data_IF_616714923636
#
_entry.id   IF_616714923636
#
_cell.length_a   1.000
_cell.length_b   1.000
_cell.length_c   1.000
_cell.angle_alpha   90.00
_cell.angle_beta   90.00
_cell.angle_gamma   90.00
#
_symmetry.space_group_name_H-M   'P 1'
#
loop_
_entity.id
_entity.type
_entity.pdbx_description
1 polymer ?
#
# COMPACT_ATOMS: atom_id res chain seq x y z
N UNK A 1 29.49 -9.07 10.78
CA UNK A 1 28.91 -10.47 11.35
C UNK A 1 28.48 -9.12 12.20
N UNK A 2 26.73 -8.86 11.69
CA UNK A 2 25.43 -8.15 11.74
C UNK A 2 24.94 -9.02 12.62
N UNK A 3 24.58 -7.88 13.96
CA UNK A 3 23.62 -9.07 14.97
C UNK A 3 22.41 -8.96 14.68
N UNK A 4 21.89 -10.05 14.36
CA UNK A 4 20.82 -10.69 14.53
C UNK A 4 20.06 -10.14 15.62
N UNK A 5 19.45 -8.67 15.24
CA UNK A 5 18.65 -8.08 16.96
C UNK A 5 17.11 -8.64 17.18
N UNK A 6 16.87 -10.40 17.42
CA UNK A 6 15.57 -10.38 17.71
C UNK A 6 14.84 -9.67 18.25
N UNK A 7 14.93 -8.26 18.53
CA UNK A 7 13.87 -7.38 19.13
C UNK A 7 12.25 -7.14 18.52
N UNK A 8 12.44 -7.44 17.35
CA UNK A 8 11.44 -7.15 16.53
C UNK A 8 10.93 -5.53 16.87
N UNK A 9 11.48 -4.35 16.93
CA UNK A 9 11.34 -3.05 17.49
C UNK A 9 12.02 -2.54 15.93
N UNK A 10 11.32 -1.36 15.06
CA UNK A 10 11.78 -0.60 13.76
C UNK A 10 13.37 -0.11 13.77
N UNK A 11 14.17 -0.48 13.03
CA UNK A 11 15.02 -0.26 13.06
C UNK A 11 15.27 0.88 12.26
N UNK A 12 16.31 1.81 12.23
CA UNK A 12 16.32 2.99 11.78
C UNK A 12 17.53 2.29 10.35
N UNK A 13 16.72 3.00 9.36
CA UNK A 13 17.70 2.38 7.68
C UNK A 13 17.94 3.15 7.42
N UNK A 14 17.59 4.93 7.37
CA UNK A 14 17.73 5.88 6.13
C UNK A 14 17.36 6.96 6.73
N UNK A 15 18.34 8.22 6.77
CA UNK A 15 17.68 9.61 6.73
C UNK A 15 18.29 10.67 5.81
N UNK A 16 17.40 11.36 5.58
CA UNK A 16 17.68 11.95 4.22
C UNK A 16 17.16 13.31 4.81
N UNK A 17 18.36 15.07 4.50
CA UNK A 17 18.06 16.04 4.68
C UNK A 17 17.80 16.64 3.26
N UNK A 18 16.38 17.35 3.10
CA UNK A 18 16.27 17.96 2.01
C UNK A 18 16.07 19.44 2.02
N UNK A 19 17.01 19.93 1.12
CA UNK A 19 17.36 21.63 1.59
C UNK A 19 16.00 22.28 0.96
N UNK A 20 15.11 23.47 1.41
CA UNK A 20 13.96 24.23 0.84
C UNK A 20 13.74 24.58 -0.22
N UNK A 21 13.05 24.18 -1.22
CA UNK A 21 12.47 24.70 -2.70
C UNK A 21 11.81 25.58 -2.70
N UNK A 22 11.17 26.53 -3.67
CA UNK A 22 10.33 27.30 -4.00
C UNK A 22 8.84 26.46 -2.97
N UNK A 23 8.89 25.41 -3.38
CA UNK A 23 7.51 24.69 -3.05
C UNK A 23 7.13 23.80 -1.33
N UNK A 24 8.75 23.81 -0.72
CA UNK A 24 8.62 22.84 0.33
C UNK A 24 9.65 23.74 1.20
N UNK A 25 9.29 23.79 2.42
CA UNK A 25 10.26 23.84 3.38
C UNK A 25 11.14 22.69 3.69
N UNK A 26 12.15 23.29 4.45
CA UNK A 26 13.43 22.61 4.56
C UNK A 26 12.63 21.18 5.61
N UNK A 27 13.29 19.89 5.32
CA UNK A 27 12.90 18.84 6.15
C UNK A 27 13.43 17.49 6.06
N UNK A 28 13.32 16.52 6.88
CA UNK A 28 14.06 15.02 7.07
C UNK A 28 13.23 14.24 6.51
N UNK A 29 13.44 13.06 6.21
CA UNK A 29 12.85 11.93 5.98
C UNK A 29 13.75 10.79 6.43
N UNK A 30 12.81 10.17 7.60
CA UNK A 30 13.83 9.12 8.08
C UNK A 30 12.83 8.22 8.06
N UNK A 31 13.60 6.74 7.47
CA UNK A 31 13.06 5.42 7.12
C UNK A 31 13.80 4.49 8.06
N UNK A 32 12.62 3.73 8.56
CA UNK A 32 12.35 2.75 9.39
C UNK A 32 12.31 1.12 8.58
N UNK A 33 13.15 0.28 8.78
CA UNK A 33 12.81 -0.87 8.73
C UNK A 33 11.88 -1.70 9.69
N UNK A 34 11.13 -2.39 9.14
CA UNK A 34 9.87 -3.73 9.67
C UNK A 34 10.41 -4.64 9.41
N UNK A 35 10.49 -6.00 10.38
CA UNK A 35 10.40 -7.13 9.98
C UNK A 35 9.80 -7.75 9.31
N UNK A 36 9.98 -8.56 8.34
CA UNK A 36 9.54 -8.91 7.34
C UNK A 36 8.16 -10.38 7.97
N UNK A 37 6.52 -9.91 8.06
CA UNK A 37 5.58 -10.23 8.06
C UNK A 37 5.86 -11.72 7.27
N UNK A 38 4.80 -12.80 6.86
CA UNK A 38 4.47 -13.51 5.73
C UNK A 38 3.63 -12.46 4.65
N UNK A 39 4.12 -12.90 3.64
CA UNK A 39 3.57 -12.02 2.47
C UNK A 39 1.93 -12.04 1.97
N UNK A 40 1.64 -11.26 1.91
CA UNK A 40 0.19 -10.68 1.54
C UNK A 40 -0.42 -11.27 0.07
N UNK A 41 -0.85 -12.57 0.14
CA UNK A 41 -2.07 -13.21 -0.95
C UNK A 41 -2.72 -11.88 -1.68
N UNK A 42 -3.16 -11.07 -1.23
CA UNK A 42 -3.71 -9.64 -1.42
C UNK A 42 -3.26 -9.25 -2.40
N UNK A 43 -2.04 -8.75 -2.68
CA UNK A 43 -1.22 -8.51 -3.67
C UNK A 43 -1.40 -9.37 -4.94
N UNK A 44 -1.34 -10.33 -4.86
CA UNK A 44 -1.18 -11.12 -5.92
C UNK A 44 -2.49 -11.80 -6.74
N UNK A 45 -3.56 -11.47 -6.04
CA UNK A 45 -5.28 -11.72 -6.45
C UNK A 45 -5.19 -9.88 -6.58
N UNK A 46 -5.17 -9.28 -6.01
CA UNK A 46 -5.26 -7.78 -6.74
C UNK A 46 -4.60 -7.39 -8.37
N UNK A 47 -3.00 -7.78 -8.44
CA UNK A 47 -2.52 -7.85 -9.64
C UNK A 47 -3.18 -8.46 -10.96
N UNK A 48 -3.34 -10.12 -10.46
CA UNK A 48 -4.40 -10.98 -10.92
C UNK A 48 -5.48 -10.32 -11.58
N UNK A 49 -6.76 -10.07 -10.63
CA UNK A 49 -7.78 -8.94 -11.17
C UNK A 49 -7.65 -7.64 -12.18
N UNK A 50 -6.53 -6.69 -11.66
CA UNK A 50 -6.62 -5.30 -12.24
C UNK A 50 -5.65 -5.49 -13.43
N UNK A 51 -5.27 -6.88 -13.83
CA UNK A 51 -4.00 -7.13 -14.92
C UNK A 51 -3.13 -5.82 -14.79
N UNK A 52 -2.51 -5.47 -13.79
CA UNK A 52 -1.79 -4.17 -13.34
C UNK A 52 -0.60 -4.78 -13.16
N UNK A 53 0.37 -4.11 -13.05
CA UNK A 53 1.74 -3.97 -12.18
C UNK A 53 1.70 -4.54 -10.90
N UNK A 54 2.68 -5.36 -9.93
CA UNK A 54 2.74 -5.50 -8.83
C UNK A 54 2.94 -4.11 -8.12
N UNK A 55 3.69 -3.20 -8.65
CA UNK A 55 4.53 -1.87 -8.57
C UNK A 55 2.92 -1.04 -8.18
N UNK A 56 2.50 -0.91 -9.30
CA UNK A 56 1.26 -0.07 -8.81
C UNK A 56 0.12 -0.23 -8.23
N UNK A 57 -0.02 -1.74 -7.87
CA UNK A 57 -1.10 -2.38 -6.70
C UNK A 57 -0.83 -2.44 -5.32
N UNK A 58 0.88 -2.35 -5.17
CA UNK A 58 1.80 -2.50 -4.29
C UNK A 58 1.61 -1.10 -3.44
N UNK A 59 1.59 -0.33 -4.39
CA UNK A 59 1.70 1.18 -4.04
C UNK A 59 0.13 1.64 -3.65
N UNK A 60 -0.70 1.25 -3.88
CA UNK A 60 -2.46 1.39 -3.70
C UNK A 60 -2.56 0.83 -2.08
N UNK A 61 -1.91 -0.70 -1.95
CA UNK A 61 -2.12 -0.85 -0.46
C UNK A 61 -1.22 -0.20 0.42
N UNK A 62 0.25 -0.58 -0.07
CA UNK A 62 0.62 0.96 0.71
C UNK A 62 -0.01 2.18 1.38
N UNK A 63 -1.10 2.67 0.49
CA UNK A 63 -1.53 4.47 0.36
C UNK A 63 -2.49 4.13 1.42
N UNK A 64 -3.04 2.76 1.14
CA UNK A 64 -4.41 2.01 1.84
C UNK A 64 -4.16 1.67 3.55
N UNK A 65 -3.20 1.22 3.65
CA UNK A 65 -2.57 0.65 5.23
C UNK A 65 -2.11 2.03 5.68
N UNK A 66 -1.36 3.38 4.76
CA UNK A 66 -0.95 3.97 5.49
C UNK A 66 -2.13 5.03 6.20
N UNK A 67 -3.53 5.41 5.53
CA UNK A 67 -4.42 6.09 5.83
C UNK A 67 -5.02 5.09 7.05
N UNK A 68 -5.41 3.57 6.97
CA UNK A 68 -5.56 3.01 8.29
C UNK A 68 -4.63 3.39 9.67
N UNK A 69 -3.23 3.12 9.48
CA UNK A 69 -2.22 3.10 10.25
C UNK A 69 -2.84 4.94 11.11
N UNK A 70 -3.13 5.79 9.78
CA UNK A 70 -2.92 7.41 10.33
C UNK A 70 -4.63 7.48 11.09
N UNK A 71 -5.53 6.57 10.86
CA UNK A 71 -6.80 6.77 11.30
C UNK A 71 -6.39 6.14 12.45
N UNK A 72 -5.71 5.07 13.13
CA UNK A 72 -5.83 4.46 13.94
C UNK A 72 -4.90 5.19 15.47
N UNK A 73 -3.83 5.86 14.92
CA UNK A 73 -2.75 6.25 15.75
C UNK A 73 -2.75 7.52 15.82
N UNK A 74 -3.12 8.15 14.55
CA UNK A 74 -3.29 10.03 14.67
C UNK A 74 -1.43 10.40 13.92
N UNK A 75 -0.56 9.67 13.92
CA UNK A 75 0.59 9.46 13.31
C UNK A 75 0.49 10.16 12.01
N UNK A 76 1.69 10.52 11.78
CA UNK A 76 2.23 11.21 10.24
C UNK A 76 2.81 10.39 9.21
N UNK A 77 3.17 9.57 10.06
CA UNK A 77 3.66 7.57 9.59
C UNK A 77 3.18 7.50 8.11
N UNK A 78 3.99 7.28 7.45
CA UNK A 78 3.21 5.74 6.29
C UNK A 78 4.00 5.31 5.63
N UNK A 79 3.29 3.98 5.46
CA UNK A 79 3.96 2.62 5.32
C UNK A 79 4.31 2.51 3.87
N UNK A 80 5.35 1.99 3.60
CA UNK A 80 5.81 1.51 2.22
C UNK A 80 6.83 0.46 2.21
N UNK A 81 7.27 0.22 0.98
CA UNK A 81 7.89 -1.37 0.83
C UNK A 81 7.02 -2.28 0.97
N UNK A 82 5.63 -2.02 0.48
CA UNK A 82 4.75 -3.71 0.69
C UNK A 82 4.98 -3.84 2.50
N UNK A 83 4.79 -2.84 3.31
CA UNK A 83 4.35 -3.11 4.78
C UNK A 83 5.74 -3.18 5.22
N UNK A 84 7.07 -2.84 4.60
CA UNK A 84 8.49 -3.75 5.42
C UNK A 84 9.12 -1.85 5.87
N UNK A 85 8.80 -1.18 5.34
CA UNK A 85 8.82 -0.44 5.61
C UNK A 85 7.76 1.53 6.18
N UNK A 86 8.61 2.30 7.15
CA UNK A 86 7.67 3.05 7.72
C UNK A 86 8.74 3.98 7.73
N UNK A 87 8.15 5.30 6.51
CA UNK A 87 8.58 6.50 6.55
C UNK A 87 8.27 7.64 7.58
N UNK A 88 9.09 8.31 8.43
CA UNK A 88 8.23 9.47 9.08
C UNK A 88 8.93 10.93 8.23
N UNK A 89 8.32 11.86 7.69
CA UNK A 89 8.46 13.47 7.35
C UNK A 89 8.50 14.34 8.59
N UNK A 90 9.70 15.30 9.00
CA UNK A 90 9.42 16.19 9.79
C UNK A 90 9.93 17.55 9.25
N UNK A 91 9.30 18.57 9.31
CA UNK A 91 10.29 19.62 8.41
C UNK A 91 11.06 20.36 9.89
N UNK A 92 12.22 21.09 9.11
CA UNK A 92 13.29 21.31 9.61
C UNK A 92 12.70 23.05 10.46
N UNK A 93 12.86 22.99 11.64
CA UNK A 93 12.67 24.73 11.82
C UNK A 93 13.49 25.56 11.22
N UNK A 94 13.04 27.04 11.77
CA UNK A 94 14.33 27.96 10.88
C UNK A 94 14.93 28.53 11.95
N UNK A 95 16.05 28.83 11.33
CA UNK A 95 17.27 28.68 12.50
C UNK A 95 16.77 29.85 13.73
N UNK A 96 15.60 30.71 13.86
CA UNK A 96 15.53 31.13 15.07
C UNK A 96 14.11 31.03 15.62
N UNK A 97 13.70 29.83 15.36
CA UNK A 97 12.79 29.61 16.09
C UNK A 97 13.28 28.59 17.39
N UNK A 98 12.79 29.33 18.50
CA UNK A 98 12.93 28.83 20.02
C UNK A 98 12.41 26.77 19.74
N UNK A 99 13.24 26.45 20.25
CA UNK A 99 13.60 24.98 20.38
C UNK A 99 11.96 24.63 21.02
N UNK A 100 11.43 25.24 21.79
CA UNK A 100 10.05 25.26 22.97
C UNK A 100 9.40 25.25 21.72
N UNK A 101 9.14 25.90 20.32
CA UNK A 101 8.10 25.72 19.49
C UNK A 101 8.06 24.37 18.92
N UNK A 102 9.15 23.56 19.26
CA UNK A 102 8.15 22.13 18.65
C UNK A 102 7.20 21.45 19.14
N UNK A 103 6.96 22.17 20.62
CA UNK A 103 5.58 21.55 20.90
C UNK A 103 4.26 22.14 20.70
N UNK A 104 4.60 23.48 19.56
CA UNK A 104 3.51 24.49 19.44
C UNK A 104 2.21 24.13 18.05
N UNK A 105 2.00 23.08 18.07
CA UNK A 105 0.71 22.24 17.26
C UNK A 105 -0.16 21.38 18.17
N UNK A 106 0.17 20.60 19.09
CA UNK A 106 -0.80 20.12 19.64
C UNK A 106 0.03 19.85 20.83
N UNK A 107 -0.15 20.91 21.58
CA UNK A 107 0.14 21.35 23.24
C UNK A 107 -0.98 19.85 24.06
N UNK A 108 -1.98 19.33 23.34
CA UNK A 108 -2.27 18.22 23.97
C UNK A 108 -1.58 16.81 23.48
N UNK A 109 -0.83 17.13 22.70
CA UNK A 109 -0.56 15.66 22.74
C UNK A 109 0.97 15.48 22.87
N UNK A 110 1.73 16.26 23.16
CA UNK A 110 3.19 16.84 23.85
C UNK A 110 3.36 15.82 25.49
N UNK A 111 2.82 15.73 26.15
CA UNK A 111 2.99 14.63 27.57
C UNK A 111 2.37 13.17 27.60
N UNK A 112 2.93 12.62 26.03
CA UNK A 112 2.86 11.34 26.17
C UNK A 112 4.61 10.72 26.08
N UNK A 113 4.64 10.48 27.24
CA UNK A 113 6.29 9.56 27.44
C UNK A 113 6.66 8.66 26.48
N UNK A 114 7.77 8.82 26.18
CA UNK A 114 8.08 7.94 24.85
C UNK A 114 7.94 6.01 25.63
N UNK A 115 7.43 5.53 24.35
CA UNK A 115 7.29 4.30 25.07
C UNK A 115 9.05 3.58 25.19
N UNK A 116 9.27 2.52 25.65
CA UNK A 116 10.46 1.55 25.41
C UNK A 116 11.27 1.20 24.47
N UNK A 117 10.28 1.28 23.39
CA UNK A 117 10.61 0.94 22.06
C UNK A 117 11.29 2.13 21.23
N UNK A 118 10.38 3.08 21.58
CA UNK A 118 10.40 4.73 20.92
C UNK A 118 12.10 5.01 21.56
N UNK A 119 11.97 4.94 22.89
CA UNK A 119 13.38 5.78 23.55
C UNK A 119 14.65 5.33 23.64
N UNK A 120 14.51 3.40 22.89
CA UNK A 120 15.66 2.78 22.39
C UNK A 120 16.59 3.21 21.04
N UNK A 121 15.34 4.16 19.95
CA UNK A 121 15.73 3.78 18.81
C UNK A 121 16.36 5.76 18.83
N UNK A 122 16.20 6.48 19.77
CA UNK A 122 16.46 7.79 20.02
C UNK A 122 17.99 7.97 19.99
N UNK A 123 18.70 7.88 20.09
CA UNK A 123 20.36 7.58 20.30
C UNK A 123 20.56 7.51 18.43
N UNK A 124 19.68 6.36 17.86
CA UNK A 124 20.82 5.85 16.60
C UNK A 124 20.08 7.35 15.61
N UNK A 125 18.50 7.64 15.79
CA UNK A 125 17.61 8.97 15.15
C UNK A 125 18.59 10.14 14.87
N UNK A 126 19.29 10.61 16.73
CA UNK A 126 19.56 11.63 16.78
C UNK A 126 21.63 11.80 15.76
N UNK A 127 21.76 10.30 16.39
CA UNK A 127 23.25 10.40 15.81
C UNK A 127 23.03 10.80 14.13
N UNK A 128 22.33 10.17 13.34
CA UNK A 128 21.69 10.06 11.64
C UNK A 128 21.43 11.31 11.56
N UNK A 129 20.71 12.12 12.22
CA UNK A 129 20.30 13.95 12.42
C UNK A 129 21.52 14.53 11.86
N UNK A 130 22.28 14.26 13.36
CA UNK A 130 23.75 14.75 13.00
C UNK A 130 24.49 14.69 11.78
N UNK A 131 24.69 13.78 11.31
CA UNK A 131 25.23 13.43 10.04
C UNK A 131 24.79 14.14 8.87
N UNK A 132 23.28 13.95 8.95
CA UNK A 132 22.87 14.39 7.76
C UNK A 132 22.55 16.02 7.42
N UNK A 133 21.86 16.65 8.75
CA UNK A 133 22.02 18.25 8.71
C UNK A 133 23.09 18.53 8.55
N UNK A 134 22.68 19.92 7.88
CA UNK A 134 23.97 21.26 7.87
C UNK A 134 24.55 21.75 9.23
N UNK A 135 25.75 21.60 9.10
CA UNK A 135 26.17 22.71 10.56
C UNK A 135 25.34 23.56 11.15
N UNK A 136 24.80 24.42 10.25
CA UNK A 136 23.76 25.51 11.16
C UNK A 136 22.79 24.67 11.72
N UNK A 137 22.06 23.61 11.32
CA UNK A 137 20.56 23.05 11.99
C UNK A 137 21.05 21.72 13.04
N UNK A 138 22.55 21.38 13.36
CA UNK A 138 22.30 20.05 13.90
C UNK A 138 21.97 20.74 15.48
N UNK A 139 22.07 22.18 16.05
CA UNK A 139 21.21 22.40 17.23
C UNK A 139 20.13 21.53 17.13
N UNK A 140 19.13 21.60 16.48
CA UNK A 140 17.88 21.03 16.45
C UNK A 140 17.82 19.66 16.28
N UNK A 141 18.78 18.30 16.24
CA UNK A 141 18.96 17.15 16.15
C UNK A 141 18.15 16.76 17.20
N UNK A 142 18.02 17.22 18.50
CA UNK A 142 17.76 16.15 19.72
C UNK A 142 16.43 16.15 19.27
N UNK A 143 15.69 17.61 18.99
CA UNK A 143 14.08 17.84 19.78
C UNK A 143 13.67 17.14 18.38
N UNK A 144 14.34 17.07 16.83
CA UNK A 144 13.84 16.52 15.58
C UNK A 144 14.06 14.72 16.09
N UNK A 145 14.68 14.07 16.71
CA UNK A 145 14.92 13.14 16.88
C UNK A 145 13.28 12.63 18.06
N UNK A 146 13.45 13.07 19.17
CA UNK A 146 12.74 13.17 20.26
C UNK A 146 10.66 13.36 19.02
N UNK A 147 11.09 14.07 17.90
CA UNK A 147 9.77 13.89 17.51
C UNK A 147 9.63 12.96 16.37
N UNK A 148 10.33 12.35 15.86
CA UNK A 148 10.28 11.23 15.13
C UNK A 148 10.27 9.80 16.33
N UNK A 149 11.07 9.89 17.10
CA UNK A 149 10.43 8.74 18.00
C UNK A 149 8.85 8.89 18.72
N UNK A 150 8.54 10.08 19.26
CA UNK A 150 7.05 10.35 19.29
C UNK A 150 6.24 9.91 17.96
N UNK A 151 6.23 9.93 17.05
CA UNK A 151 5.48 9.93 15.73
C UNK A 151 5.72 8.39 15.00
N UNK A 152 6.56 7.54 15.76
CA UNK A 152 7.33 6.34 15.39
C UNK A 152 5.76 5.38 15.79
N UNK A 153 4.91 4.33 14.77
CA UNK A 153 4.43 3.48 15.38
C UNK A 153 5.05 2.45 15.62
N UNK A 154 4.32 1.44 16.72
CA UNK A 154 4.82 -0.11 16.98
C UNK A 154 4.77 -1.02 15.71
N UNK A 155 5.80 -1.68 15.74
CA UNK A 155 5.40 -3.15 14.46
C UNK A 155 4.04 -3.38 14.71
N UNK A 156 3.19 -3.98 15.81
CA UNK A 156 2.06 -4.31 15.70
C UNK A 156 0.84 -3.32 15.05
N UNK A 157 1.43 -2.08 15.39
CA UNK A 157 0.48 -1.04 14.67
C UNK A 157 0.76 -1.06 12.79
N UNK A 158 1.85 -1.45 12.80
CA UNK A 158 2.21 -1.29 11.17
C UNK A 158 1.59 -2.91 10.99
N UNK A 159 1.70 -3.47 11.62
CA UNK A 159 1.24 -5.02 10.65
C UNK A 159 0.11 -4.84 10.74
N UNK A 160 -0.69 -4.68 11.65
CA UNK A 160 -2.68 -4.43 11.61
C UNK A 160 -2.66 -3.58 10.51
N UNK A 161 -1.98 -2.81 10.52
CA UNK A 161 -3.05 -1.50 9.27
C UNK A 161 -2.48 -2.20 8.25
N UNK A 162 -1.37 -2.79 8.10
CA UNK A 162 -1.27 -3.39 6.70
C UNK A 162 -2.06 -4.57 6.36
N UNK A 163 -2.19 -5.66 7.57
CA UNK A 163 -3.59 -6.52 7.25
C UNK A 163 -5.04 -6.20 6.88
N UNK A 164 -5.43 -4.53 6.79
CA UNK A 164 -6.52 -4.02 6.87
C UNK A 164 -7.17 -3.53 5.63
N UNK A 165 -6.27 -3.30 4.55
CA UNK A 165 -7.11 -3.10 3.50
C UNK A 165 -7.52 -4.41 3.11
N UNK A 166 -8.91 -4.49 2.47
CA UNK A 166 -9.39 -5.08 1.55
C UNK A 166 -9.80 -5.35 -0.12
N UNK A 167 -9.53 -6.34 -0.71
CA UNK A 167 -9.50 -6.31 -1.93
C UNK A 167 -10.54 -5.48 -2.76
N UNK A 168 -12.08 -4.55 -2.08
CA UNK A 168 -12.62 -4.09 -2.96
C UNK A 168 -12.03 -2.55 -2.60
N UNK A 169 -11.49 -2.10 -1.69
CA UNK A 169 -10.91 -0.81 -1.09
C UNK A 169 -9.47 -0.67 -2.08
N UNK A 170 -8.96 -1.55 -2.31
CA UNK A 170 -7.62 -1.80 -3.35
C UNK A 170 -8.23 -1.57 -4.87
N UNK A 171 -9.13 -2.03 -5.27
CA UNK A 171 -10.14 -1.84 -6.33
C UNK A 171 -10.85 -0.31 -6.56
N UNK A 172 -11.16 0.06 -5.89
CA UNK A 172 -11.78 1.10 -5.89
C UNK A 172 -10.68 2.20 -5.71
N UNK A 173 -9.86 2.63 -4.65
CA UNK A 173 -8.75 3.06 -4.66
C UNK A 173 -7.81 3.16 -6.35
N UNK A 174 -7.22 1.72 -6.49
CA UNK A 174 -6.99 2.17 -8.25
C UNK A 174 -7.85 2.56 -9.01
N UNK A 175 -9.03 2.65 -9.09
CA UNK A 175 -9.87 2.86 -10.22
C UNK A 175 -9.91 4.30 -10.11
N UNK A 176 -10.31 5.35 -8.98
CA UNK A 176 -10.01 5.92 -8.60
C UNK A 176 -8.59 6.97 -9.10
N UNK A 177 -7.44 6.46 -9.08
CA UNK A 177 -6.08 6.85 -9.65
C UNK A 177 -5.80 7.17 -10.86
N UNK A 178 -6.33 5.38 -10.96
CA UNK A 178 -5.50 5.00 -12.45
C UNK A 178 -6.86 5.02 -13.41
N UNK A 179 -7.78 4.85 -13.54
CA UNK A 179 -9.08 4.71 -14.21
C UNK A 179 -9.86 5.95 -14.07
N UNK A 180 -9.77 7.31 -13.48
CA UNK A 180 -11.08 7.92 -13.30
C UNK A 180 -12.41 7.84 -13.86
N UNK A 181 -12.16 7.59 -15.40
CA UNK A 181 -13.16 7.65 -16.27
C UNK A 181 -14.24 5.99 -16.02
N UNK A 182 -13.65 5.08 -15.37
CA UNK A 182 -14.12 4.02 -15.59
C UNK A 182 -13.99 2.94 -16.86
N UNK A 183 -13.20 3.23 -17.55
CA UNK A 183 -13.05 2.71 -18.82
C UNK A 183 -12.45 1.40 -19.02
N UNK A 184 -11.66 1.18 -17.74
CA UNK A 184 -10.81 -0.35 -17.58
C UNK A 184 -11.71 -1.07 -17.00
N UNK A 185 -12.06 -0.67 -15.46
CA UNK A 185 -13.16 -1.34 -14.56
C UNK A 185 -14.38 -1.27 -14.89
N UNK A 186 -14.83 -2.16 -14.74
CA UNK A 186 -16.46 -2.52 -14.56
C UNK A 186 -17.06 -1.70 -13.64
N UNK A 187 -18.36 -0.97 -13.69
CA UNK A 187 -19.09 -0.32 -13.08
C UNK A 187 -19.51 -0.58 -11.42
N UNK A 188 -18.96 -0.30 -10.20
CA UNK A 188 -19.54 -1.10 -8.93
C UNK A 188 -19.91 -1.91 -8.44
N UNK A 189 -21.33 -1.43 -9.37
CA UNK A 189 -22.44 -2.80 -9.41
C UNK A 189 -22.42 -3.99 -9.99
N UNK A 190 -21.61 -3.96 -11.17
CA UNK A 190 -21.17 -5.22 -12.20
C UNK A 190 -19.81 -5.99 -10.84
N UNK A 191 -18.96 -5.24 -10.36
CA UNK A 191 -17.93 -5.68 -9.65
C UNK A 191 -18.30 -6.91 -8.35
N UNK A 192 -19.02 -6.55 -8.04
CA UNK A 192 -19.81 -7.49 -6.37
C UNK A 192 -20.34 -8.87 -7.13
N UNK A 193 -21.15 -9.02 -8.30
CA UNK A 193 -21.24 -10.06 -8.88
C UNK A 193 -20.14 -10.68 -9.26
N UNK A 194 -18.96 -10.31 -10.16
CA UNK A 194 -18.02 -11.00 -10.34
C UNK A 194 -17.00 -11.15 -9.36
N UNK A 195 -16.84 -10.79 -8.26
CA UNK A 195 -16.19 -11.36 -6.72
C UNK A 195 -16.54 -12.31 -6.27
N UNK A 196 -18.46 -12.29 -6.39
CA UNK A 196 -19.43 -13.48 -5.91
C UNK A 196 -19.54 -14.84 -6.15
N UNK A 197 -18.58 -15.11 -7.41
CA UNK A 197 -18.78 -16.09 -8.64
C UNK A 197 -17.05 -16.10 -8.59
N UNK A 198 -16.24 -17.49 -7.78
CA UNK A 198 -15.20 -17.92 -8.46
C UNK A 198 -15.53 -18.23 -10.20
N UNK A 199 -14.82 -17.20 -11.15
CA UNK A 199 -14.13 -18.02 -12.12
C UNK A 199 -13.52 -18.75 -11.98
N UNK A 200 -13.90 -20.26 -12.53
CA UNK A 200 -13.25 -21.20 -12.72
C UNK A 200 -12.74 -20.69 -14.39
N UNK A 201 -11.28 -20.36 -14.38
CA UNK A 201 -10.69 -19.87 -16.02
C UNK A 201 -10.75 -21.48 -16.57
N UNK A 202 -11.46 -22.46 -16.27
CA UNK A 202 -11.10 -23.69 -16.67
C UNK A 202 -12.47 -24.44 -17.32
N UNK A 203 -13.39 -23.56 -18.08
CA UNK A 203 -14.68 -24.27 -18.45
C UNK A 203 -14.31 -23.21 -20.23
N UNK A 204 -13.86 -23.46 -21.44
CA UNK A 204 -14.46 -23.24 -22.13
C UNK A 204 -15.71 -23.74 -22.61
N UNK A 205 -16.50 -23.13 -22.97
CA UNK A 205 -18.05 -24.33 -23.39
C UNK A 205 -17.46 -25.13 -24.27
N UNK A 206 -17.84 -26.28 -23.85
CA UNK A 206 -17.63 -27.43 -24.45
C UNK A 206 -18.84 -27.47 -25.80
N UNK A 207 -18.22 -26.85 -27.15
CA UNK A 207 -19.23 -26.59 -28.19
C UNK A 207 -19.86 -27.40 -28.01
N UNK A 208 -21.56 -26.83 -27.83
CA UNK A 208 -22.65 -27.76 -28.13
C UNK A 208 -23.02 -28.11 -29.34
N UNK A 209 -22.57 -29.10 -29.43
CA UNK A 209 -22.98 -30.02 -31.08
C UNK A 209 -24.43 -29.27 -31.49
N UNK A 210 -24.80 -28.72 -32.58
CA UNK A 210 -25.82 -28.92 -33.51
C UNK A 210 -26.70 -30.19 -33.17
N UNK A 211 -27.55 -30.14 -32.35
CA UNK A 211 -28.91 -31.54 -32.13
C UNK A 211 -29.01 -31.47 -33.90
N UNK A 212 -28.86 -32.20 -34.44
CA UNK A 212 -29.24 -32.30 -36.06
C UNK A 212 -30.76 -32.69 -35.96
N UNK A 213 -31.29 -32.33 -36.13
CA UNK A 213 -33.18 -32.70 -36.13
C UNK A 213 -33.28 -33.53 -37.46
N UNK A 214 -33.55 -34.48 -36.94
CA UNK A 214 -34.11 -35.44 -37.63
C UNK A 214 -35.18 -35.38 -38.29
N UNK A 215 -35.80 -34.41 -38.92
CA UNK A 215 -36.65 -34.22 -40.07
C UNK A 215 -36.99 -35.45 -41.09
N UNK A 216 -38.19 -36.52 -40.99
CA UNK A 216 -38.32 -37.45 -41.91
C UNK A 216 -38.35 -37.37 -43.06
N UNK A 217 -37.22 -38.30 -43.61
CA UNK A 217 -37.47 -38.47 -45.01
C UNK A 217 -38.85 -39.66 -45.66
N UNK A 218 -40.23 -39.27 -45.17
CA UNK A 218 -40.79 -39.97 -46.12
C UNK A 218 -41.44 -39.43 -47.14
N UNK A 219 -40.45 -40.36 -48.56
CA UNK A 219 -41.22 -40.35 -49.80
C UNK A 219 -41.26 -41.11 -50.49
N UNK A 220 -42.43 -42.05 -50.86
CA UNK A 220 -42.57 -42.78 -51.48
C UNK A 220 -42.27 -43.00 -53.18
N UNK A 221 -43.24 -43.48 -53.90
CA UNK A 221 -42.24 -44.77 -54.29
C UNK A 221 -42.19 -45.23 -55.65
N UNK A 222 -42.01 -46.20 -56.16
CA UNK A 222 -41.37 -46.62 -57.61
C UNK A 222 -42.15 -47.12 -58.69
N UNK A 223 -42.57 -45.96 -59.49
CA UNK A 223 -43.33 -46.71 -60.75
C UNK A 223 -43.32 -46.02 -61.96
N UNK A 224 -43.11 -45.72 -63.04
CA UNK A 224 -43.23 -47.03 -63.97
C UNK A 224 -42.67 -46.09 -65.57
N UNK A 225 -42.18 -47.10 -66.47
CA UNK A 225 -41.93 -47.21 -67.69
C UNK A 225 -41.69 -45.72 -68.59
N UNK A 226 -40.41 -46.38 -69.47
CA UNK A 226 -40.90 -46.06 -70.99
C UNK A 226 -40.23 -45.17 -72.02
N UNK A 227 -39.01 -45.56 -72.50
CA UNK A 227 -38.81 -45.38 -74.47
C UNK A 227 -37.98 -44.47 -74.09
N UNK A 228 -36.77 -45.27 -75.41
CA UNK A 228 -36.48 -43.82 -76.24
C UNK A 228 -34.82 -43.40 -76.20
N UNK A 229 -33.69 -44.24 -76.90
CA UNK A 229 -34.25 -44.67 -78.40
C UNK A 229 -33.32 -45.97 -78.69
#
# INVERSE_FOLDING_TARGET
MLNEDISGAPRLAEARYREANESHPEHVHVRFDIERGPGMHLLDKATQLLHSSDYLVGGVIDGLATEHLRNATGTTASIGEDGYAVFITANVPPERADPAAFSGHTAARAAVSLTPGQAAVLPAIEEALTEVLPSSRRHHSGALAERFAKELPTRDQVTEAYHRPTLDEVIDKYAEQYDPDGRFLMPKSLRTVALSYPHNATAAPAAAAPAAAANGAAQRPAISAGYGR
#
